data_IF_514869185951
#
_entry.id   IF_514869185951
#
_cell.length_a   1.000
_cell.length_b   1.000
_cell.length_c   1.000
_cell.angle_alpha   90.00
_cell.angle_beta   90.00
_cell.angle_gamma   90.00
#
_symmetry.space_group_name_H-M   'P 1'
#
loop_
_entity.id
_entity.type
_entity.pdbx_description
1 polymer ?
#
# COMPACT_ATOMS: atom_id res chain seq x y z
N UNK A 1 0.15 -4.27 18.89
CA UNK A 1 -0.37 -5.57 18.88
C UNK A 1 0.60 -5.98 17.15
N UNK A 2 0.75 -6.84 17.47
CA UNK A 2 1.34 -7.99 16.51
C UNK A 2 0.53 -7.61 15.25
N UNK A 3 1.16 -6.91 13.87
CA UNK A 3 0.88 -7.14 12.27
C UNK A 3 1.01 -8.08 11.92
N UNK A 4 0.14 -8.89 10.79
CA UNK A 4 0.20 -9.86 9.94
C UNK A 4 -0.47 -9.81 9.16
N UNK A 5 -0.14 -9.86 7.67
CA UNK A 5 -0.70 -9.63 6.71
C UNK A 5 -1.38 -11.34 5.79
N UNK A 6 -2.75 -10.95 5.76
CA UNK A 6 -3.74 -11.78 5.02
C UNK A 6 -2.57 -11.97 3.46
N UNK A 7 -2.99 -13.21 2.69
CA UNK A 7 -1.79 -13.26 1.62
C UNK A 7 -3.20 -12.61 0.02
N UNK A 8 -4.41 -12.15 0.54
CA UNK A 8 -5.05 -10.99 -0.03
C UNK A 8 -4.67 -9.67 0.18
N UNK A 9 -3.99 -9.61 0.88
CA UNK A 9 -3.67 -8.24 1.16
C UNK A 9 -2.14 -7.88 0.76
N UNK A 10 -1.29 -9.22 0.84
CA UNK A 10 0.11 -9.15 0.07
C UNK A 10 -0.10 -8.92 -1.65
N UNK A 11 -1.25 -9.43 -1.98
CA UNK A 11 -1.85 -9.61 -3.29
C UNK A 11 -1.91 -7.76 -3.60
N UNK A 12 -3.26 -7.32 -2.59
CA UNK A 12 -3.38 -6.15 -3.28
C UNK A 12 -1.84 -5.11 -3.31
N UNK A 13 -0.90 -5.11 -2.30
CA UNK A 13 0.05 -4.09 -2.55
C UNK A 13 0.89 -4.43 -3.58
N UNK A 14 1.18 -5.80 -4.16
CA UNK A 14 1.98 -6.13 -5.33
C UNK A 14 1.43 -5.87 -6.51
N UNK A 15 0.13 -5.78 -6.67
CA UNK A 15 -1.27 -5.15 -7.66
C UNK A 15 -0.99 -3.76 -7.69
N UNK A 16 -0.92 -3.17 -6.79
CA UNK A 16 -0.58 -1.93 -6.98
C UNK A 16 0.40 -1.23 -7.11
N UNK A 17 1.54 -2.14 -6.94
CA UNK A 17 3.21 -1.68 -7.13
C UNK A 17 3.24 -1.85 -8.83
N UNK A 18 2.68 -3.09 -9.00
CA UNK A 18 2.34 -3.57 -10.39
C UNK A 18 2.46 -3.06 -11.50
N UNK A 19 0.84 -2.56 -11.03
CA UNK A 19 0.37 -1.71 -11.96
C UNK A 19 0.83 0.39 -11.84
N UNK A 20 1.29 0.43 -10.83
CA UNK A 20 2.48 1.73 -11.21
C UNK A 20 3.49 1.40 -11.32
N UNK A 21 4.09 0.53 -11.74
CA UNK A 21 5.34 0.36 -12.71
C UNK A 21 4.84 0.15 -14.41
N UNK A 22 3.96 -0.47 -14.47
CA UNK A 22 3.69 -0.69 -15.66
C UNK A 22 2.79 0.68 -16.70
N UNK A 23 2.08 1.36 -15.47
CA UNK A 23 1.47 2.96 -16.00
C UNK A 23 2.57 3.61 -16.40
N UNK A 24 4.16 3.65 -15.82
CA UNK A 24 5.23 4.41 -16.05
C UNK A 24 6.27 3.50 -17.45
N UNK A 25 6.17 2.35 -17.40
CA UNK A 25 6.47 1.75 -18.61
C UNK A 25 5.82 1.80 -19.90
N UNK A 26 4.40 2.25 -19.69
CA UNK A 26 3.63 2.75 -20.84
C UNK A 26 4.05 4.03 -21.10
N UNK A 27 4.15 5.05 -20.69
CA UNK A 27 4.69 6.21 -20.50
C UNK A 27 5.96 6.98 -21.43
N UNK A 28 6.61 5.68 -20.90
CA UNK A 28 8.71 5.84 -21.11
C UNK A 28 9.09 4.40 -22.39
N UNK A 29 8.50 3.62 -22.46
CA UNK A 29 8.72 2.93 -23.90
C UNK A 29 8.70 3.29 -24.52
N UNK A 30 10.11 3.10 -25.91
CA UNK A 30 9.80 3.69 -26.84
C UNK A 30 9.56 4.83 -27.06
N UNK A 31 10.20 6.00 -26.43
CA UNK A 31 10.62 7.13 -26.38
C UNK A 31 11.52 7.45 -26.96
N UNK A 32 12.66 6.76 -27.42
CA UNK A 32 14.07 7.58 -27.84
C UNK A 32 14.78 8.45 -27.19
N UNK A 33 14.87 8.54 -26.15
CA UNK A 33 15.33 9.43 -24.98
C UNK A 33 16.43 8.36 -24.38
N UNK A 34 17.63 9.12 -24.44
CA UNK A 34 18.72 8.80 -24.61
C UNK A 34 18.85 8.22 -22.86
N UNK A 35 18.42 8.70 -22.14
CA UNK A 35 18.18 8.43 -20.55
C UNK A 35 17.03 7.38 -20.30
N UNK A 36 16.58 6.69 -21.20
CA UNK A 36 15.44 5.77 -21.08
C UNK A 36 15.77 4.96 -19.69
N UNK A 37 16.96 3.95 -20.27
CA UNK A 37 17.66 2.86 -18.93
C UNK A 37 17.46 3.42 -17.58
N UNK A 38 18.44 4.88 -17.42
CA UNK A 38 18.30 5.64 -15.74
C UNK A 38 16.88 5.87 -15.89
N UNK A 39 15.54 6.62 -16.62
CA UNK A 39 14.17 6.41 -16.22
C UNK A 39 13.90 5.12 -15.46
N UNK A 40 13.93 3.91 -15.84
CA UNK A 40 13.23 2.62 -15.92
C UNK A 40 14.02 2.09 -14.37
N UNK A 41 15.09 2.27 -14.16
CA UNK A 41 16.01 2.13 -13.12
C UNK A 41 15.77 2.98 -12.23
N UNK A 42 14.98 4.48 -12.54
CA UNK A 42 14.20 5.18 -11.21
C UNK A 42 13.07 4.53 -10.48
N UNK A 43 12.38 4.01 -12.01
CA UNK A 43 11.00 3.65 -12.03
C UNK A 43 10.90 2.74 -10.97
N UNK A 44 11.84 1.42 -11.04
CA UNK A 44 12.60 0.16 -10.08
C UNK A 44 12.41 0.58 -8.75
N UNK A 45 13.58 1.44 -8.48
CA UNK A 45 13.95 1.54 -7.11
C UNK A 45 12.77 2.81 -6.63
N UNK A 46 11.56 3.38 -7.18
CA UNK A 46 10.54 4.26 -6.86
C UNK A 46 9.51 3.17 -6.00
N UNK A 47 9.37 2.43 -6.75
CA UNK A 47 8.51 1.27 -6.90
C UNK A 47 8.51 0.23 -5.89
N UNK A 48 9.56 0.22 -5.26
CA UNK A 48 10.66 -0.38 -4.33
C UNK A 48 10.40 0.43 -2.69
N UNK A 49 10.78 1.58 -3.29
CA UNK A 49 10.90 2.68 -2.12
C UNK A 49 8.95 2.82 -1.51
N UNK A 50 8.27 3.00 -2.51
CA UNK A 50 6.75 2.76 -2.31
C UNK A 50 6.69 1.82 -1.80
N UNK A 51 6.99 0.57 -2.20
CA UNK A 51 6.02 -0.51 -1.38
C UNK A 51 6.78 -0.15 0.38
N UNK A 52 7.89 0.06 0.45
CA UNK A 52 8.61 -0.05 2.31
C UNK A 52 7.37 1.52 2.62
N UNK A 53 7.30 2.70 1.95
CA UNK A 53 6.92 3.75 2.86
C UNK A 53 5.58 3.15 2.82
N UNK A 54 4.41 2.71 1.96
CA UNK A 54 3.24 1.74 2.77
C UNK A 54 2.87 1.56 3.71
N UNK A 55 4.23 0.07 3.45
CA UNK A 55 3.94 -0.49 5.11
C UNK A 55 4.33 0.17 6.20
N UNK A 56 5.38 0.88 6.13
CA UNK A 56 6.18 1.46 7.71
C UNK A 56 4.62 2.32 7.63
N UNK A 57 3.90 3.71 6.95
CA UNK A 57 2.68 4.08 7.03
C UNK A 57 1.28 2.84 7.72
N UNK A 58 1.82 1.53 7.61
CA UNK A 58 0.62 0.65 7.69
C UNK A 58 0.94 0.57 9.30
N UNK A 59 2.08 0.30 9.80
CA UNK A 59 2.55 -0.10 10.76
C UNK A 59 2.22 1.01 11.52
N UNK A 60 3.06 1.66 11.10
CA UNK A 60 2.88 2.88 12.11
C UNK A 60 1.51 3.47 12.57
N UNK A 61 0.40 3.31 11.44
CA UNK A 61 -1.01 3.56 12.08
C UNK A 61 -1.66 2.38 12.86
N UNK A 62 -1.39 1.47 12.57
CA UNK A 62 -2.01 0.20 12.92
C UNK A 62 -0.99 -0.79 14.19
N UNK A 63 0.09 -0.35 14.73
CA UNK A 63 0.92 -0.99 15.55
C UNK A 63 0.16 -0.95 16.63
N UNK A 64 -0.33 0.01 17.05
CA UNK A 64 -0.90 0.79 18.41
C UNK A 64 -1.75 -0.20 18.89
N UNK A 65 -2.16 0.21 20.30
CA UNK A 65 -2.62 -1.04 20.96
C UNK A 65 -4.39 -0.76 20.71
N UNK A 66 -4.83 0.55 20.39
CA UNK A 66 -5.83 1.18 19.85
C UNK A 66 -5.75 2.19 18.35
N UNK A 67 -6.34 1.91 17.67
CA UNK A 67 -6.41 2.05 16.21
C UNK A 67 -7.46 3.53 16.70
N UNK A 68 -7.16 5.06 16.33
CA UNK A 68 -7.74 5.69 16.30
C UNK A 68 -8.43 6.20 14.81
N UNK A 69 -9.66 6.42 14.68
CA UNK A 69 -10.27 6.75 13.43
C UNK A 69 -11.08 5.32 12.88
N UNK A 70 -10.69 4.49 13.65
CA UNK A 70 -11.59 3.33 12.80
C UNK A 70 -12.81 3.24 12.86
N UNK A 71 -13.51 2.32 11.79
CA UNK A 71 -14.72 2.33 11.42
C UNK A 71 -14.60 0.85 11.89
N UNK A 72 -15.95 0.49 12.39
CA UNK A 72 -16.06 -0.79 12.93
C UNK A 72 -17.47 -1.08 11.29
N UNK A 73 -17.21 -2.77 11.18
CA UNK A 73 -17.73 -3.32 9.96
C UNK A 73 -18.52 -4.29 10.69
N UNK A 74 -19.44 -4.87 9.52
CA UNK A 74 -19.68 -6.30 9.83
C UNK A 74 -18.30 -7.49 10.04
N UNK A 75 -19.38 -8.63 11.46
CA UNK A 75 -18.29 -9.93 10.95
C UNK A 75 -17.31 -9.30 11.70
N UNK A 76 -16.70 -8.60 12.70
CA UNK A 76 -15.67 -8.24 13.90
C UNK A 76 -14.58 -7.33 12.80
N UNK A 77 -14.81 -7.09 11.62
CA UNK A 77 -13.95 -6.34 10.66
C UNK A 77 -14.13 -4.87 10.74
N UNK A 78 -12.67 -4.19 11.01
CA UNK A 78 -12.61 -2.75 10.94
C UNK A 78 -11.64 -2.14 9.80
N UNK A 79 -12.18 -0.53 9.73
CA UNK A 79 -11.94 -0.05 8.61
C UNK A 79 -10.65 0.97 9.09
N UNK A 80 -9.45 1.30 8.71
CA UNK A 80 -9.40 2.27 8.95
C UNK A 80 -8.52 2.85 7.47
N UNK A 81 -9.07 4.56 7.61
CA UNK A 81 -8.41 5.18 6.67
C UNK A 81 -7.32 6.54 6.51
N UNK A 82 -6.25 6.81 5.77
CA UNK A 82 -5.08 7.42 6.61
C UNK A 82 -4.41 7.85 5.26
N UNK A 83 -3.99 9.10 5.13
CA UNK A 83 -2.85 9.57 3.79
C UNK A 83 -1.55 8.68 4.07
N UNK A 84 -0.53 8.19 3.14
CA UNK A 84 0.51 8.23 3.31
C UNK A 84 1.04 9.29 1.96
N UNK A 85 1.73 10.48 2.66
CA UNK A 85 1.67 11.66 1.40
C UNK A 85 0.60 12.02 0.59
N UNK A 86 0.23 11.61 -0.67
CA UNK A 86 0.09 12.46 -1.10
C UNK A 86 -1.71 11.19 -1.66
N UNK A 87 -1.23 10.05 -1.02
CA UNK A 87 -2.25 8.58 -1.23
C UNK A 87 -3.08 8.90 -0.26
N UNK A 88 -4.69 8.54 -0.74
CA UNK A 88 -5.30 7.47 0.45
C UNK A 88 -5.16 6.17 0.76
N UNK A 89 -4.86 5.56 1.56
CA UNK A 89 -4.67 4.47 2.23
C UNK A 89 -5.85 4.01 2.87
N UNK A 90 -6.58 2.54 2.50
CA UNK A 90 -7.81 2.30 3.22
C UNK A 90 -7.43 0.58 3.41
N UNK A 91 -7.50 0.88 4.69
CA UNK A 91 -7.06 -1.08 5.58
C UNK A 91 -8.49 -1.15 6.21
N UNK A 92 -8.61 -2.83 5.61
CA UNK A 92 -9.43 -3.99 6.07
C UNK A 92 -8.74 -4.66 7.36
N UNK A 93 -9.27 -4.51 8.49
CA UNK A 93 -8.36 -5.38 9.16
C UNK A 93 -9.50 -5.92 10.05
N UNK A 94 -8.63 -7.21 10.76
CA UNK A 94 -9.64 -8.15 12.13
C UNK A 94 -8.85 -8.24 13.38
N UNK A 95 -9.02 -7.92 14.57
CA UNK A 95 -8.16 -7.90 15.66
C UNK A 95 -8.38 -9.56 16.24
N UNK A 96 -7.31 -10.19 16.60
CA UNK A 96 -7.41 -11.61 17.73
C UNK A 96 -6.61 -11.24 18.87
N UNK A 97 -7.47 -10.63 19.47
CA UNK A 97 -7.35 -10.01 21.20
C UNK A 97 -6.54 -11.30 21.87
N UNK A 98 -6.92 -12.37 22.29
CA UNK A 98 -6.36 -13.44 22.81
C UNK A 98 -4.59 -13.63 22.47
N UNK A 99 -4.94 -13.85 20.96
CA UNK A 99 -3.25 -13.72 20.63
C UNK A 99 -2.24 -12.29 20.27
N UNK A 100 -3.42 -11.46 20.87
CA UNK A 100 -2.25 -10.14 20.05
C UNK A 100 -2.08 -10.11 18.73
N UNK A 101 -3.01 -10.48 17.42
CA UNK A 101 -2.57 -10.22 16.15
C UNK A 101 -3.47 -9.76 16.04
N UNK A 102 -3.18 -8.44 15.08
CA UNK A 102 -4.19 -7.31 14.19
C UNK A 102 -3.75 -7.85 12.63
N UNK A 103 -4.65 -8.89 12.32
CA UNK A 103 -4.44 -9.21 10.32
C UNK A 103 -5.06 -8.42 9.66
N UNK A 104 -4.34 -7.89 9.07
CA UNK A 104 -4.67 -7.36 7.56
C UNK A 104 -5.24 -8.10 6.74
N UNK A 105 -6.26 -7.57 6.53
CA UNK A 105 -7.29 -8.34 5.23
C UNK A 105 -6.89 -8.33 4.19
N UNK A 106 -7.27 -6.88 4.07
CA UNK A 106 -7.26 -6.30 2.57
C UNK A 106 -7.02 -4.83 2.21
N UNK A 107 -6.47 -4.15 1.45
CA UNK A 107 -5.94 -2.70 1.40
C UNK A 107 -6.36 -2.13 -0.16
N UNK A 108 -6.98 -1.23 -0.34
CA UNK A 108 -7.14 -0.72 -1.43
C UNK A 108 -6.28 0.85 -1.02
N UNK A 109 -5.39 1.09 -1.95
CA UNK A 109 -4.52 2.04 -1.88
C UNK A 109 -5.24 3.30 -3.48
N UNK A 110 -5.70 4.58 -3.53
CA UNK A 110 -5.96 5.17 -3.56
C UNK A 110 -4.70 5.59 -5.05
N UNK A 111 -5.25 5.06 -6.44
CA UNK A 111 -4.42 5.34 -7.38
C UNK A 111 -4.32 7.16 -7.96
N UNK A 112 -2.87 7.38 -8.12
CA UNK A 112 -3.27 9.10 -8.56
C UNK A 112 -3.24 8.66 -10.19
N UNK A 113 -3.75 9.09 -10.97
CA UNK A 113 -3.38 9.26 -12.35
C UNK A 113 -2.11 9.43 -12.23
N UNK A 114 -0.94 9.26 -13.18
CA UNK A 114 0.44 9.71 -13.30
C UNK A 114 0.19 11.30 -13.82
N UNK A 115 0.03 12.36 -13.05
CA UNK A 115 0.22 13.57 -14.01
C UNK A 115 1.55 14.18 -14.05
N UNK A 116 2.22 13.99 -14.87
CA UNK A 116 3.54 15.04 -14.98
C UNK A 116 3.27 16.36 -15.02
#
# INVERSE_FOLDING_TARGET
>A
MELRFRESAVVDVRTFVTSYIEGFFELYSDTGIWSEDAILQNVFSNGEKLFRDLYDAIEMQLSGSRVLGRKKLDRGWYECRFRSGTRLIIVYYSEDKKARIRWIESMHIERKPIIF
#
